data_IF_791577200487
#
_entry.id   IF_791577200487
#
_cell.length_a   1.000
_cell.length_b   1.000
_cell.length_c   1.000
_cell.angle_alpha   90.00
_cell.angle_beta   90.00
_cell.angle_gamma   90.00
#
_symmetry.space_group_name_H-M   'P 1'
#
loop_
_entity.id
_entity.type
_entity.pdbx_description
1 polymer ?
#
# COMPACT_ATOMS: atom_id res chain seq x y z
N UNK A 1 -52.99 6.21 9.67
CA UNK A 1 -52.24 4.90 10.66
C UNK A 1 -51.08 4.67 11.10
N UNK A 2 -50.74 5.13 11.80
CA UNK A 2 -49.70 5.54 12.85
C UNK A 2 -48.84 4.16 12.81
N UNK A 3 -47.60 3.37 12.36
CA UNK A 3 -46.94 1.98 12.60
C UNK A 3 -46.37 1.88 14.29
N UNK A 4 -46.63 1.31 15.23
CA UNK A 4 -46.20 0.58 16.32
C UNK A 4 -44.60 0.83 16.48
N UNK A 5 -44.26 1.87 17.25
CA UNK A 5 -42.80 2.10 17.12
C UNK A 5 -41.99 0.54 17.38
N UNK A 6 -41.20 0.51 16.75
CA UNK A 6 -40.36 -0.59 17.36
C UNK A 6 -39.48 -0.82 18.29
N UNK A 7 -39.67 -2.03 19.32
CA UNK A 7 -39.21 -2.16 20.28
C UNK A 7 -37.85 -1.32 20.51
N UNK A 8 -37.25 -1.13 21.59
CA UNK A 8 -36.22 0.12 21.74
C UNK A 8 -35.02 -0.95 22.43
N UNK A 9 -34.17 -1.89 21.31
CA UNK A 9 -33.18 -3.07 21.49
C UNK A 9 -32.34 -2.77 23.13
N UNK A 10 -32.32 -1.05 23.32
CA UNK A 10 -31.34 -0.88 24.30
C UNK A 10 -32.33 -1.21 25.64
N UNK A 11 -33.02 -0.58 25.98
CA UNK A 11 -34.18 -0.89 26.36
C UNK A 11 -34.45 -2.64 27.11
N UNK A 12 -34.80 -3.48 26.25
CA UNK A 12 -34.90 -4.53 26.96
C UNK A 12 -33.17 -5.64 27.14
N UNK A 13 -32.30 -4.98 26.61
CA UNK A 13 -31.17 -5.62 27.33
C UNK A 13 -30.78 -4.98 28.79
N UNK A 14 -31.08 -3.67 28.88
CA UNK A 14 -30.95 -3.14 30.28
C UNK A 14 -31.99 -3.66 31.44
N UNK A 15 -33.27 -4.25 30.78
CA UNK A 15 -34.09 -5.06 31.59
C UNK A 15 -33.66 -6.31 32.30
N UNK A 16 -33.01 -7.00 31.27
CA UNK A 16 -32.46 -8.70 30.81
C UNK A 16 -31.14 -8.13 31.73
N UNK A 17 -29.97 -7.10 31.83
CA UNK A 17 -29.38 -6.95 32.50
C UNK A 17 -29.80 -6.73 34.28
N UNK A 18 -30.20 -5.84 34.53
CA UNK A 18 -31.15 -5.44 35.61
C UNK A 18 -31.66 -7.12 36.46
N UNK A 19 -32.57 -7.85 35.88
CA UNK A 19 -33.58 -9.33 36.29
C UNK A 19 -32.10 -10.01 36.55
N UNK A 20 -30.72 -10.21 36.18
CA UNK A 20 -29.67 -11.01 36.16
C UNK A 20 -28.88 -10.29 37.54
N UNK A 21 -28.74 -9.31 37.65
CA UNK A 21 -28.51 -8.73 39.00
C UNK A 21 -29.27 -9.36 40.00
N UNK A 22 -30.24 -8.64 40.14
CA UNK A 22 -31.22 -9.23 41.31
C UNK A 22 -31.41 -10.45 41.46
N UNK A 23 -31.72 -11.53 40.07
CA UNK A 23 -30.92 -13.03 40.47
C UNK A 23 -29.82 -13.15 41.06
N UNK A 24 -29.09 -12.85 41.01
CA UNK A 24 -27.06 -12.97 41.59
C UNK A 24 -27.78 -12.62 43.29
N UNK A 25 -28.05 -11.55 43.55
CA UNK A 25 -28.18 -11.07 44.98
C UNK A 25 -29.48 -12.23 45.64
N UNK A 26 -30.79 -12.37 44.87
CA UNK A 26 -31.77 -12.93 45.55
C UNK A 26 -31.26 -14.15 45.61
N UNK A 27 -30.31 -15.29 44.96
CA UNK A 27 -29.47 -16.48 45.36
C UNK A 27 -28.17 -16.37 46.61
N UNK A 28 -28.33 -15.12 47.10
CA UNK A 28 -27.28 -14.67 47.77
C UNK A 28 -25.44 -14.87 47.17
N UNK A 29 -25.55 -14.32 46.42
CA UNK A 29 -24.18 -13.94 45.67
C UNK A 29 -23.97 -12.53 46.38
N UNK A 30 -22.83 -12.12 46.71
CA UNK A 30 -21.96 -11.42 47.14
C UNK A 30 -20.74 -11.29 46.39
N UNK A 31 -20.52 -9.53 46.19
CA UNK A 31 -19.46 -8.97 45.41
C UNK A 31 -18.18 -9.09 45.95
N UNK A 32 -16.84 -9.94 45.59
CA UNK A 32 -15.85 -9.55 46.43
C UNK A 32 -14.97 -8.11 45.78
N UNK A 33 -14.72 -7.76 46.85
CA UNK A 33 -13.52 -6.72 46.61
C UNK A 33 -12.16 -6.98 46.81
N UNK A 34 -11.48 -7.05 45.88
CA UNK A 34 -10.02 -7.14 45.47
C UNK A 34 -9.22 -5.96 46.27
N UNK A 35 -8.39 -6.23 47.06
CA UNK A 35 -7.44 -5.16 47.77
C UNK A 35 -6.63 -4.53 46.17
N UNK A 36 -6.51 -3.30 46.23
CA UNK A 36 -6.31 -2.45 45.41
C UNK A 36 -4.52 -2.98 45.22
N UNK A 37 -3.87 -2.92 43.95
CA UNK A 37 -2.56 -3.03 44.03
C UNK A 37 -1.97 -1.62 44.31
N UNK A 38 -1.23 -2.19 45.55
CA UNK A 38 -0.77 -0.64 45.70
C UNK A 38 1.01 -0.12 44.93
N UNK A 39 1.30 0.72 44.69
CA UNK A 39 1.90 1.41 43.90
C UNK A 39 3.18 0.95 44.42
N UNK A 40 4.42 -0.28 44.41
CA UNK A 40 5.58 -0.55 44.42
C UNK A 40 6.46 0.46 43.74
N UNK A 41 7.19 1.03 43.81
CA UNK A 41 8.50 1.92 43.62
C UNK A 41 9.20 0.52 42.86
N UNK A 42 9.95 1.07 41.26
CA UNK A 42 10.82 0.02 41.01
C UNK A 42 11.90 0.23 41.65
N UNK A 43 12.80 -0.77 42.16
CA UNK A 43 14.20 -1.03 42.60
C UNK A 43 14.55 -0.17 41.49
N UNK A 44 15.65 0.79 43.13
CA UNK A 44 16.48 1.19 42.29
C UNK A 44 17.64 0.39 41.84
N UNK A 45 18.00 1.02 40.58
CA UNK A 45 19.57 0.62 39.92
C UNK A 45 20.08 0.00 40.88
N UNK A 46 20.69 -0.86 40.92
CA UNK A 46 22.11 -1.40 41.12
C UNK A 46 23.31 -0.17 40.78
N UNK A 47 23.32 0.71 41.39
CA UNK A 47 24.51 1.89 41.27
C UNK A 47 25.87 0.40 41.22
N UNK A 48 26.22 0.54 40.34
CA UNK A 48 27.66 -0.06 39.90
C UNK A 48 28.51 0.59 40.77
N UNK A 49 28.94 0.94 41.74
CA UNK A 49 30.54 1.22 41.78
C UNK A 49 30.78 1.14 40.72
N UNK A 50 31.90 2.35 40.13
CA UNK A 50 32.64 2.59 39.06
C UNK A 50 33.55 1.58 39.39
N UNK A 51 33.29 0.41 39.02
CA UNK A 51 34.42 -0.63 38.56
C UNK A 51 35.37 -0.19 37.29
N UNK A 52 36.15 0.35 37.75
CA UNK A 52 37.52 1.05 37.00
C UNK A 52 37.12 0.62 35.92
N UNK A 53 36.43 1.40 34.67
CA UNK A 53 36.43 1.10 33.74
C UNK A 53 37.84 0.29 32.86
N UNK A 54 37.36 -1.14 33.24
CA UNK A 54 38.36 -1.96 32.34
C UNK A 54 37.83 -1.60 30.99
N UNK A 55 39.13 -1.22 30.14
CA UNK A 55 39.43 0.06 28.78
C UNK A 55 38.68 -0.73 27.75
N UNK A 56 37.36 -0.10 27.10
CA UNK A 56 36.27 -1.24 26.62
C UNK A 56 37.16 -1.74 25.25
N UNK A 57 37.06 -3.24 25.36
CA UNK A 57 37.56 -3.98 24.53
C UNK A 57 37.67 -3.18 23.17
N UNK A 58 38.78 -3.18 22.69
CA UNK A 58 39.67 -2.70 21.62
C UNK A 58 38.37 -3.21 20.42
N UNK A 59 38.26 -2.41 19.27
CA UNK A 59 36.98 -1.94 18.66
C UNK A 59 36.59 -2.96 17.54
N UNK A 60 37.52 -4.47 17.73
CA UNK A 60 36.74 -5.28 16.80
C UNK A 60 35.76 -5.06 16.02
N UNK A 61 34.72 -5.41 16.55
CA UNK A 61 33.35 -5.26 15.91
C UNK A 61 33.41 -3.81 14.35
N UNK A 62 33.89 -2.76 15.22
CA UNK A 62 33.95 -1.50 13.82
C UNK A 62 34.80 -1.77 12.94
N UNK A 63 36.41 -2.23 13.30
CA UNK A 63 37.15 -2.87 12.44
C UNK A 63 36.71 -3.85 11.37
N UNK A 64 35.91 -4.67 12.06
CA UNK A 64 35.32 -5.27 10.55
C UNK A 64 33.82 -5.51 10.12
N UNK A 65 33.77 -4.31 10.76
CA UNK A 65 32.52 -3.57 9.96
C UNK A 65 32.70 -2.32 8.62
N UNK A 66 33.80 -2.04 9.04
CA UNK A 66 35.19 -0.98 8.29
C UNK A 66 35.76 -1.86 7.36
N UNK A 67 36.67 -3.08 7.63
CA UNK A 67 36.73 -4.05 6.31
C UNK A 67 35.35 -4.49 5.49
N UNK A 68 34.39 -4.72 5.90
CA UNK A 68 33.02 -5.05 4.82
C UNK A 68 32.40 -4.22 4.50
N UNK A 69 32.48 -3.30 4.65
CA UNK A 69 32.44 -2.13 3.44
C UNK A 69 33.29 -2.05 2.65
N UNK A 70 34.78 -2.04 2.86
CA UNK A 70 35.56 -2.59 2.05
C UNK A 70 35.61 -2.64 1.15
N UNK A 71 34.99 -3.90 1.43
CA UNK A 71 35.28 -5.25 0.28
C UNK A 71 34.16 -5.01 -0.40
N UNK A 72 32.86 -4.81 0.08
CA UNK A 72 31.41 -4.30 -0.24
C UNK A 72 31.57 -3.23 -1.44
N UNK A 73 32.35 -2.06 -1.22
CA UNK A 73 32.82 -1.15 -1.83
C UNK A 73 33.42 -1.30 -3.52
N UNK A 74 34.56 -2.41 -3.42
CA UNK A 74 35.04 -2.89 -3.95
C UNK A 74 33.96 -3.91 -5.33
N UNK A 75 32.98 -4.71 -4.50
CA UNK A 75 32.15 -5.13 -5.05
C UNK A 75 31.11 -4.31 -6.23
N UNK A 76 30.90 -3.25 -5.49
CA UNK A 76 30.02 -2.47 -5.83
C UNK A 76 30.13 -1.60 -7.12
N UNK A 77 31.77 -1.64 -7.62
CA UNK A 77 32.19 -0.86 -8.65
C UNK A 77 32.08 -1.45 -9.64
N UNK A 78 31.60 -3.24 -9.50
CA UNK A 78 31.74 -4.39 -10.80
C UNK A 78 30.31 -4.52 -10.66
N UNK A 79 29.08 -4.87 -9.50
CA UNK A 79 27.76 -5.74 -9.81
C UNK A 79 26.88 -4.38 -9.48
N UNK A 80 25.27 -4.99 -9.60
CA UNK A 80 24.12 -4.33 -9.08
C UNK A 80 24.03 -4.78 -7.79
N UNK A 81 22.91 -4.17 -7.18
CA UNK A 81 22.56 -4.43 -6.07
C UNK A 81 21.91 -5.90 -5.41
N UNK A 82 21.32 -6.42 -6.51
CA UNK A 82 20.81 -7.88 -6.08
C UNK A 82 22.15 -8.66 -6.29
N UNK A 83 23.10 -8.34 -7.18
CA UNK A 83 24.04 -9.44 -7.62
C UNK A 83 25.09 -9.72 -6.96
N UNK A 84 25.24 -8.39 -6.08
CA UNK A 84 26.34 -8.34 -5.02
C UNK A 84 24.97 -9.06 -3.39
N UNK A 85 24.06 -8.63 -3.31
CA UNK A 85 23.05 -9.61 -2.75
C UNK A 85 23.63 -11.23 -2.91
N UNK A 86 23.58 -11.45 -4.06
CA UNK A 86 23.64 -12.96 -4.16
C UNK A 86 25.07 -13.35 -4.29
N UNK A 87 26.10 -13.03 -4.09
CA UNK A 87 27.40 -12.82 -3.82
C UNK A 87 27.72 -13.17 -2.60
N UNK A 88 27.57 -12.19 -1.49
CA UNK A 88 27.76 -12.12 -0.34
C UNK A 88 26.96 -12.68 0.65
N UNK A 89 25.63 -13.36 0.28
CA UNK A 89 24.42 -13.76 1.10
C UNK A 89 24.46 -12.89 2.30
N UNK A 90 23.95 -11.15 1.92
CA UNK A 90 23.83 -10.22 2.19
C UNK A 90 22.55 -9.79 1.61
N UNK A 91 21.64 -9.52 2.98
CA UNK A 91 20.49 -9.01 2.56
C UNK A 91 20.55 -7.61 1.74
N UNK A 92 19.81 -6.91 1.17
CA UNK A 92 19.85 -5.71 0.35
C UNK A 92 19.41 -4.70 1.06
N UNK A 93 18.97 -4.33 2.40
CA UNK A 93 18.81 -3.46 3.15
C UNK A 93 20.30 -3.51 3.69
N UNK A 94 20.71 -4.16 3.97
CA UNK A 94 22.56 -4.78 4.77
C UNK A 94 23.38 -4.11 4.12
N UNK A 95 23.17 -4.12 2.30
CA UNK A 95 24.60 -3.44 1.58
C UNK A 95 24.17 -2.16 1.43
N UNK A 96 22.55 -1.43 1.57
CA UNK A 96 22.18 -0.15 1.83
C UNK A 96 22.81 0.51 2.63
N UNK A 97 22.88 -0.08 4.16
CA UNK A 97 23.27 0.52 5.14
C UNK A 97 25.09 1.05 4.76
N UNK A 98 25.54 -0.63 4.41
CA UNK A 98 26.69 -0.50 4.01
C UNK A 98 27.39 0.75 2.65
N UNK A 99 26.34 1.30 1.66
CA UNK A 99 26.77 2.37 1.16
C UNK A 99 26.24 3.74 1.44
N UNK A 100 25.47 3.55 2.18
CA UNK A 100 25.29 4.93 3.20
C UNK A 100 26.68 5.43 4.04
N UNK A 101 27.06 4.32 5.08
CA UNK A 101 28.29 4.38 5.75
C UNK A 101 29.33 4.63 5.42
N UNK A 102 29.83 3.65 4.06
CA UNK A 102 30.82 3.60 3.12
C UNK A 102 30.75 4.97 1.89
N UNK A 103 29.46 5.78 1.99
CA UNK A 103 29.08 6.90 0.89
C UNK A 103 30.08 6.22 -0.91
N UNK A 104 29.64 5.37 -0.76
CA UNK A 104 29.30 4.54 -2.66
C UNK A 104 27.87 4.47 -3.00
N UNK A 105 27.80 4.18 -4.02
CA UNK A 105 26.63 3.57 -4.83
C UNK A 105 26.92 2.31 -5.71
N UNK A 106 26.07 1.23 -6.19
CA UNK A 106 26.37 0.06 -6.63
C UNK A 106 26.11 0.67 -8.29
N UNK A 107 26.16 -0.41 -8.95
CA UNK A 107 25.82 0.01 -10.57
C UNK A 107 24.16 -0.05 -10.40
N UNK A 108 23.66 0.59 -11.70
CA UNK A 108 22.32 0.45 -11.41
C UNK A 108 21.90 -0.78 -12.21
N UNK A 109 20.99 -1.17 -11.47
CA UNK A 109 20.18 -2.39 -12.54
C UNK A 109 19.60 -1.78 -13.72
N UNK A 110 20.23 -2.15 -14.79
CA UNK A 110 19.58 -2.29 -16.18
C UNK A 110 18.20 -2.06 -16.57
N UNK A 111 17.72 -3.42 -15.68
CA UNK A 111 16.03 -3.45 -16.11
C UNK A 111 15.37 -2.42 -15.04
N UNK A 112 16.24 -1.27 -13.86
CA UNK A 112 15.40 -0.37 -12.76
C UNK A 112 14.52 0.67 -13.80
N UNK A 113 13.39 0.83 -13.57
CA UNK A 113 12.38 1.55 -14.37
C UNK A 113 11.61 0.83 -15.94
N UNK A 114 12.47 -0.54 -16.25
CA UNK A 114 11.72 -0.93 -17.13
C UNK A 114 10.69 -2.22 -17.22
N UNK A 115 9.95 -1.99 -15.49
CA UNK A 115 9.14 -3.37 -15.39
C UNK A 115 7.82 -3.35 -16.73
N UNK A 116 7.35 -2.16 -16.58
CA UNK A 116 6.21 -1.60 -17.51
C UNK A 116 6.12 -1.49 -19.23
N UNK A 117 7.87 -1.37 -19.79
CA UNK A 117 8.27 -1.12 -20.78
C UNK A 117 7.91 -2.36 -21.36
N UNK A 118 6.63 -2.32 -22.27
CA UNK A 118 6.21 -3.34 -23.57
C UNK A 118 5.16 -3.84 -22.75
N UNK A 119 5.09 -3.78 -21.74
CA UNK A 119 3.36 -4.41 -21.49
C UNK A 119 2.25 -3.90 -21.55
N UNK A 120 1.41 -4.27 -22.80
CA UNK A 120 0.45 -4.27 -23.24
C UNK A 120 -0.55 -4.00 -22.82
N UNK A 121 -1.35 -2.88 -21.68
CA UNK A 121 -2.05 -3.59 -20.56
C UNK A 121 -3.56 -3.97 -21.14
N UNK A 122 -3.76 -3.83 -22.46
CA UNK A 122 -5.13 -4.39 -23.18
C UNK A 122 -4.48 -5.43 -23.96
N UNK A 123 -5.38 -6.25 -24.13
CA UNK A 123 -5.50 -7.53 -25.11
C UNK A 123 -6.43 -6.45 -26.54
N UNK A 124 -5.16 -6.86 -27.81
CA UNK A 124 -5.98 -6.61 -29.28
C UNK A 124 -7.07 -6.91 -29.94
N UNK A 125 -7.10 -7.91 -29.12
CA UNK A 125 -8.40 -8.53 -29.73
C UNK A 125 -9.67 -7.90 -29.11
N UNK A 126 -9.53 -8.08 -27.46
CA UNK A 126 -10.88 -6.77 -27.29
C UNK A 126 -10.68 -5.55 -28.00
N UNK A 127 -9.67 -5.12 -27.96
CA UNK A 127 -9.86 -3.80 -28.40
C UNK A 127 -10.16 -3.21 -29.46
N UNK A 128 -10.25 -4.21 -30.55
CA UNK A 128 -11.32 -4.22 -31.94
C UNK A 128 -12.56 -4.62 -31.55
N UNK A 129 -12.89 -5.53 -31.35
CA UNK A 129 -14.44 -5.58 -30.93
C UNK A 129 -14.79 -4.27 -30.54
N UNK A 130 -14.21 -3.31 -29.27
CA UNK A 130 -14.97 -1.87 -28.96
C UNK A 130 -14.61 -0.75 -30.18
N UNK A 131 -13.60 -0.62 -30.64
CA UNK A 131 -13.52 -0.09 -31.97
C UNK A 131 -14.20 -0.27 -33.01
N UNK A 132 -14.81 -0.99 -33.26
CA UNK A 132 -15.94 -1.13 -34.62
C UNK A 132 -17.21 -1.27 -33.68
N UNK A 133 -17.40 -1.74 -32.49
CA UNK A 133 -19.09 -0.94 -31.21
C UNK A 133 -18.68 0.92 -31.85
N UNK A 134 -17.51 1.42 -31.18
CA UNK A 134 -17.59 2.91 -31.25
C UNK A 134 -17.65 3.00 -33.04
N UNK A 135 -17.78 2.58 -34.07
CA UNK A 135 -18.04 3.04 -35.22
C UNK A 135 -18.90 2.41 -35.30
N UNK A 136 -19.91 2.04 -34.68
CA UNK A 136 -21.19 1.71 -35.36
C UNK A 136 -21.85 2.74 -34.33
N UNK A 137 -21.20 2.98 -32.92
CA UNK A 137 -22.28 4.27 -32.57
C UNK A 137 -21.93 5.26 -33.13
N UNK A 138 -20.67 5.93 -33.44
CA UNK A 138 -20.34 6.89 -34.24
C UNK A 138 -21.42 7.38 -35.43
N UNK A 139 -21.58 5.77 -36.17
CA UNK A 139 -22.85 6.32 -37.61
C UNK A 139 -24.15 6.36 -37.30
N UNK A 140 -24.30 5.89 -36.00
CA UNK A 140 -25.92 6.59 -35.31
C UNK A 140 -25.82 7.67 -34.59
N UNK A 141 -24.82 8.40 -34.91
CA UNK A 141 -24.41 10.06 -34.51
C UNK A 141 -24.39 10.17 -33.03
N UNK A 142 -24.26 9.19 -32.55
CA UNK A 142 -23.59 9.42 -30.69
C UNK A 142 -22.19 10.63 -30.31
N UNK A 143 -22.72 10.95 -29.59
CA UNK A 143 -21.53 12.24 -29.03
C UNK A 143 -20.53 10.56 -28.00
N UNK A 144 -19.03 11.47 -27.68
CA UNK A 144 -18.28 10.05 -27.41
C UNK A 144 -18.33 10.42 -25.96
N UNK A 145 -19.06 10.88 -25.37
CA UNK A 145 -19.53 11.12 -24.03
C UNK A 145 -20.31 9.99 -23.55
N UNK A 146 -21.47 9.86 -24.93
CA UNK A 146 -22.78 9.02 -25.04
C UNK A 146 -21.92 7.48 -25.00
N UNK A 147 -21.32 7.89 -25.70
CA UNK A 147 -20.07 5.86 -26.00
C UNK A 147 -19.77 5.59 -24.88
N UNK A 148 -18.98 6.53 -23.96
CA UNK A 148 -18.18 6.32 -22.79
C UNK A 148 -19.02 5.90 -21.53
N UNK A 149 -20.44 6.48 -21.55
CA UNK A 149 -21.80 6.01 -20.57
C UNK A 149 -22.04 4.44 -21.21
N UNK A 150 -22.54 4.51 -22.55
CA UNK A 150 -23.24 3.15 -22.87
C UNK A 150 -22.13 1.81 -22.43
N UNK A 151 -20.74 1.94 -23.17
CA UNK A 151 -20.22 0.88 -23.47
C UNK A 151 -19.60 1.01 -21.44
N UNK A 152 -19.67 1.76 -20.52
CA UNK A 152 -19.07 1.96 -19.06
C UNK A 152 -17.33 1.21 -19.36
N UNK A 153 -16.50 2.63 -20.54
CA UNK A 153 -15.44 2.56 -20.61
C UNK A 153 -14.79 4.03 -19.55
N UNK A 154 -13.59 3.75 -19.37
CA UNK A 154 -12.85 5.46 -19.48
C UNK A 154 -13.07 6.00 -20.42
N UNK A 155 -13.18 7.34 -20.38
CA UNK A 155 -12.39 8.15 -21.54
C UNK A 155 -11.04 8.14 -21.87
N UNK A 156 -10.03 8.04 -20.83
CA UNK A 156 -8.41 7.20 -21.69
C UNK A 156 -8.63 6.03 -22.26
N UNK A 157 -9.43 5.51 -21.88
CA UNK A 157 -9.80 4.12 -22.70
C UNK A 157 -10.22 4.51 -24.36
N UNK A 158 -11.28 5.34 -23.90
CA UNK A 158 -11.97 5.66 -25.64
C UNK A 158 -11.04 6.43 -26.25
N UNK A 159 -10.02 7.26 -25.91
CA UNK A 159 -9.28 8.30 -26.41
C UNK A 159 -7.84 7.51 -26.90
N UNK A 160 -7.70 6.18 -26.23
CA UNK A 160 -6.61 5.54 -26.97
C UNK A 160 -6.92 4.71 -27.65
N UNK A 161 -8.52 4.18 -28.14
CA UNK A 161 -8.80 3.44 -28.93
C UNK A 161 -8.92 4.26 -29.85
N UNK A 162 -9.55 5.59 -30.21
CA UNK A 162 -9.53 6.51 -30.81
C UNK A 162 -8.51 6.70 -32.24
N UNK A 163 -7.09 6.95 -31.26
CA UNK A 163 -5.78 6.90 -31.50
C UNK A 163 -5.59 5.67 -32.35
N UNK A 164 -5.73 4.51 -31.80
CA UNK A 164 -4.94 3.15 -32.45
C UNK A 164 -5.40 2.91 -33.68
N UNK A 165 -6.65 2.81 -33.70
CA UNK A 165 -7.96 2.82 -34.91
C UNK A 165 -8.29 4.01 -35.64
N UNK A 166 -7.11 4.81 -35.59
CA UNK A 166 -7.98 6.52 -35.95
C UNK A 166 -9.33 6.95 -36.32
N UNK A 167 -10.05 6.57 -35.36
CA UNK A 167 -11.53 6.59 -35.54
C UNK A 167 -11.55 8.46 -35.36
N UNK A 168 -12.29 9.11 -36.01
CA UNK A 168 -12.20 10.29 -35.60
C UNK A 168 -14.37 10.77 -35.44
N UNK A 169 -14.55 11.29 -34.35
CA UNK A 169 -15.67 11.99 -33.98
C UNK A 169 -16.18 13.52 -34.70
N UNK A 170 -17.80 13.59 -35.18
CA UNK A 170 -17.71 14.55 -35.84
C UNK A 170 -17.74 15.66 -34.66
N UNK A 171 -16.73 17.52 -35.02
CA UNK A 171 -16.60 18.10 -34.41
C UNK A 171 -17.86 19.16 -34.43
N UNK A 172 -18.03 19.67 -33.37
CA UNK A 172 -19.20 20.43 -32.98
C UNK A 172 -19.43 21.48 -34.09
N UNK A 173 -18.29 21.95 -34.83
CA UNK A 173 -18.63 23.00 -35.83
C UNK A 173 -18.95 22.32 -37.11
N UNK A 174 -18.31 21.07 -37.29
CA UNK A 174 -18.64 19.87 -38.50
C UNK A 174 -20.06 19.60 -38.36
N UNK A 175 -20.60 19.70 -37.13
CA UNK A 175 -22.37 19.18 -36.41
C UNK A 175 -23.28 20.50 -36.70
N UNK A 176 -22.74 22.10 -36.71
CA UNK A 176 -23.02 22.84 -36.93
C UNK A 176 -23.42 23.31 -38.31
N UNK A 177 -22.54 22.90 -39.27
CA UNK A 177 -22.35 23.33 -40.92
C UNK A 177 -23.39 22.56 -41.22
N UNK A 178 -23.11 20.98 -40.81
CA UNK A 178 -24.42 19.82 -41.10
C UNK A 178 -25.85 20.04 -41.23
N UNK A 179 -26.08 20.81 -40.27
CA UNK A 179 -27.71 21.57 -39.87
C UNK A 179 -28.32 22.61 -40.60
N UNK A 180 -26.88 23.54 -41.05
CA UNK A 180 -27.35 24.50 -41.86
C UNK A 180 -27.50 24.49 -43.20
N UNK A 181 -26.94 23.26 -44.08
CA UNK A 181 -27.04 22.70 -44.79
C UNK A 181 -28.43 21.90 -45.32
#
# INVERSE_FOLDING_TARGET
MNGTPTPDHREAVLAQLNASIDSFFLDGGQVQSLPTKDYVPRRAHRDLEPARAQAAPLNTRTERRRKRIEEVRELAKRMTYAEAAAHTGLSLSCLGSYALDGQFKFKPDPRRGKGNLGKKLSDPATDRDKADQIIAYRNLCMTRYQVVRLMKISDKQLKRLLREFDINFPTTAEKRAKRKA
#
